data_IF_353935013567
#
_entry.id   IF_353935013567
#
_cell.length_a   1.000
_cell.length_b   1.000
_cell.length_c   1.000
_cell.angle_alpha   90.00
_cell.angle_beta   90.00
_cell.angle_gamma   90.00
#
_symmetry.space_group_name_H-M   'P 1'
#
loop_
_entity.id
_entity.type
_entity.pdbx_description
1 polymer ?
#
# COMPACT_ATOMS: atom_id res chain seq x y z
N UNK A 1 7.49 -12.75 6.80
CA UNK A 1 6.52 -11.44 5.55
C UNK A 1 6.32 -12.34 4.71
N UNK A 2 5.08 -12.51 3.43
CA UNK A 2 4.27 -13.07 3.14
C UNK A 2 4.82 -12.93 1.56
N UNK A 3 4.94 -14.15 0.72
CA UNK A 3 5.50 -13.40 -0.61
C UNK A 3 4.86 -12.96 -1.23
N UNK A 4 3.29 -12.28 -1.32
CA UNK A 4 3.16 -11.06 -1.98
C UNK A 4 3.61 -9.67 -1.38
N UNK A 5 3.86 -10.09 0.16
CA UNK A 5 4.28 -8.78 0.49
C UNK A 5 5.69 -8.33 0.50
N UNK A 6 6.76 -9.40 0.56
CA UNK A 6 7.59 -8.64 -0.33
C UNK A 6 8.07 -7.91 -1.16
N UNK A 7 6.78 -8.93 -2.82
CA UNK A 7 6.74 -8.03 -3.57
C UNK A 7 6.30 -6.31 -3.66
N UNK A 8 5.63 -6.09 -2.50
CA UNK A 8 5.11 -4.91 -2.15
C UNK A 8 6.26 -3.67 -2.13
N UNK A 9 7.12 -4.46 -0.92
CA UNK A 9 8.14 -3.61 -0.04
C UNK A 9 9.13 -3.71 -0.69
N UNK A 10 9.48 -4.61 -1.98
CA UNK A 10 10.60 -4.44 -2.87
C UNK A 10 10.52 -3.86 -4.00
N UNK A 11 9.30 -3.17 -4.39
CA UNK A 11 8.87 -1.96 -5.52
C UNK A 11 8.96 -0.55 -4.47
N UNK A 12 8.47 -0.81 -3.51
CA UNK A 12 9.12 0.75 -2.68
C UNK A 12 10.38 1.07 -2.44
N UNK A 13 11.20 -0.14 -1.33
CA UNK A 13 12.41 0.12 -1.32
C UNK A 13 13.14 0.99 -3.22
N UNK A 14 13.11 0.41 -3.81
CA UNK A 14 13.18 1.11 -5.40
C UNK A 14 13.07 2.60 -5.63
N UNK A 15 11.66 3.10 -5.22
CA UNK A 15 11.11 4.22 -5.73
C UNK A 15 11.51 5.14 -4.07
N UNK A 16 11.92 4.83 -3.54
CA UNK A 16 12.08 5.86 -2.22
C UNK A 16 10.87 6.12 -1.52
N UNK A 17 9.57 5.37 -1.53
CA UNK A 17 8.30 5.69 -1.38
C UNK A 17 8.27 5.04 0.11
N UNK A 18 7.44 5.87 0.88
CA UNK A 18 7.42 5.45 2.39
C UNK A 18 6.13 4.33 2.56
N UNK A 19 6.91 3.16 3.12
CA UNK A 19 5.84 1.59 3.33
C UNK A 19 5.94 1.28 5.01
N UNK A 20 4.62 1.41 5.49
CA UNK A 20 4.59 1.53 7.50
C UNK A 20 3.64 0.08 6.90
N UNK A 21 3.79 -0.45 8.01
CA UNK A 21 2.75 -1.96 8.38
C UNK A 21 2.45 -1.69 9.73
N UNK A 22 1.28 -2.30 10.25
CA UNK A 22 1.58 -2.39 11.47
C UNK A 22 -0.13 -3.59 11.59
N UNK A 23 0.62 -5.11 11.96
CA UNK A 23 0.53 -6.22 11.40
C UNK A 23 -0.46 -6.63 9.94
N UNK A 24 -1.79 -5.90 10.23
CA UNK A 24 -2.54 -6.45 8.92
C UNK A 24 -2.81 -5.14 8.18
N UNK A 25 -2.79 -3.81 9.04
CA UNK A 25 -3.02 -2.58 8.54
C UNK A 25 -1.74 -2.38 7.89
N UNK A 26 -1.69 -1.74 6.57
CA UNK A 26 -0.26 -1.00 5.77
C UNK A 26 -1.00 0.37 5.22
N UNK A 27 0.13 1.12 4.76
CA UNK A 27 -0.26 2.49 4.19
C UNK A 27 1.53 2.36 3.40
N UNK A 28 1.23 3.18 2.44
CA UNK A 28 2.44 3.60 1.44
C UNK A 28 1.98 4.98 1.03
N UNK A 29 2.90 5.90 0.88
CA UNK A 29 3.25 6.93 -0.34
C UNK A 29 3.02 6.08 -1.94
N UNK A 30 2.60 6.86 -2.40
CA UNK A 30 2.51 6.56 -3.90
C UNK A 30 2.63 8.03 -4.70
N UNK A 31 3.91 8.36 -5.40
CA UNK A 31 4.01 9.54 -6.22
C UNK A 31 3.92 9.31 -7.84
N UNK A 32 3.39 8.33 -8.06
CA UNK A 32 3.01 8.17 -9.70
C UNK A 32 1.53 8.11 -9.53
N UNK A 33 1.05 7.67 -10.64
CA UNK A 33 -0.50 7.97 -11.19
C UNK A 33 -1.21 7.03 -10.16
N UNK A 34 -2.44 7.41 -9.61
CA UNK A 34 -3.48 6.74 -9.17
C UNK A 34 -4.34 5.84 -9.56
N UNK A 35 -3.98 5.52 -11.22
CA UNK A 35 -4.41 4.67 -11.83
C UNK A 35 -3.36 3.18 -11.74
N UNK A 36 -1.78 3.31 -12.07
CA UNK A 36 -0.98 2.82 -11.87
C UNK A 36 -1.20 2.10 -10.62
N UNK A 37 -1.36 2.71 -9.51
CA UNK A 37 -1.68 2.57 -8.32
C UNK A 37 -2.95 1.23 -7.86
N UNK A 38 -4.07 1.72 -8.89
CA UNK A 38 -5.02 0.88 -8.33
C UNK A 38 -4.93 -0.38 -9.76
N UNK A 39 -3.93 -0.20 -10.67
CA UNK A 39 -3.47 -1.41 -11.11
C UNK A 39 -2.89 -2.34 -10.36
N UNK A 40 -1.54 -1.84 -9.50
CA UNK A 40 -0.78 -2.48 -8.47
C UNK A 40 -1.87 -3.33 -7.59
N UNK A 41 -2.62 -2.50 -6.98
CA UNK A 41 -3.39 -3.11 -6.07
C UNK A 41 -4.34 -3.89 -6.51
N UNK A 42 -5.25 -4.13 -7.73
CA UNK A 42 -5.96 -5.10 -8.15
C UNK A 42 -5.08 -5.99 -9.01
N UNK A 43 -4.06 -6.49 -8.94
CA UNK A 43 -3.05 -7.67 -9.12
C UNK A 43 -2.73 -7.98 -7.70
N UNK A 44 -2.29 -7.09 -6.65
CA UNK A 44 -2.02 -7.71 -5.33
C UNK A 44 -3.19 -8.51 -4.99
N UNK A 45 -4.25 -7.89 -5.00
CA UNK A 45 -5.51 -8.67 -4.90
C UNK A 45 -5.82 -10.55 -6.01
N UNK A 46 -4.86 -10.44 -6.81
CA UNK A 46 -5.04 -11.87 -7.16
C UNK A 46 -3.83 -12.87 -6.77
N UNK A 47 -2.90 -12.21 -6.32
CA UNK A 47 -1.71 -13.08 -5.76
C UNK A 47 -2.01 -14.13 -4.63
N UNK A 48 -3.27 -13.67 -3.70
CA UNK A 48 -3.12 -15.04 -2.87
C UNK A 48 -5.27 -15.67 -2.86
N UNK A 49 -5.55 -16.35 -3.16
CA UNK A 49 -6.69 -17.18 -3.11
C UNK A 49 -7.56 -16.54 -2.24
N UNK A 50 -7.18 -16.19 -0.77
CA UNK A 50 -8.45 -16.13 0.13
C UNK A 50 -7.85 -14.99 0.54
N UNK A 51 -7.06 -14.09 0.74
CA UNK A 51 -6.52 -12.94 1.09
C UNK A 51 -7.16 -11.65 -0.03
N UNK A 52 -8.15 -10.97 0.38
CA UNK A 52 -8.54 -10.09 -0.12
C UNK A 52 -7.91 -8.62 0.36
N UNK A 53 -7.31 -7.31 -0.47
CA UNK A 53 -7.10 -6.50 0.45
C UNK A 53 -8.12 -5.42 -0.25
N UNK A 54 -8.51 -4.98 0.94
CA UNK A 54 -9.34 -3.25 0.92
C UNK A 54 -8.24 -2.71 0.75
N UNK A 55 -8.74 -1.38 0.21
CA UNK A 55 -7.58 -0.23 -0.25
C UNK A 55 -9.05 1.34 -0.33
N UNK A 56 -7.95 2.47 0.62
CA UNK A 56 -8.40 4.01 0.49
C UNK A 56 -7.43 4.73 0.01
N UNK A 57 -7.72 5.54 -0.99
CA UNK A 57 -6.55 6.11 -1.51
C UNK A 57 -6.82 7.74 -1.42
N UNK A 58 -6.18 8.53 -0.50
CA UNK A 58 -6.51 9.92 0.06
C UNK A 58 -5.02 10.57 0.49
N UNK A 59 -5.36 11.91 0.16
CA UNK A 59 -4.04 12.70 0.67
C UNK A 59 -3.71 12.83 2.58
N UNK A 60 -5.43 12.30 3.26
CA UNK A 60 -5.09 12.24 4.75
C UNK A 60 -5.71 10.91 5.18
N UNK A 61 -5.56 9.92 5.58
CA UNK A 61 -6.59 8.72 5.78
C UNK A 61 -6.08 8.40 7.39
N UNK A 62 -7.20 7.83 8.00
CA UNK A 62 -6.95 7.32 9.25
C UNK A 62 -6.08 6.20 9.18
N UNK A 63 -4.93 5.56 10.25
CA UNK A 63 -4.43 4.76 10.39
C UNK A 63 -3.92 4.12 11.87
N UNK A 64 -5.04 3.29 12.33
CA UNK A 64 -4.77 3.01 13.47
C UNK A 64 -5.28 3.92 14.40
N UNK A 65 -4.53 5.06 15.43
CA UNK A 65 -5.58 6.01 16.27
C UNK A 65 -4.55 7.22 15.75
N UNK A 66 -4.09 7.13 14.92
CA UNK A 66 -3.14 8.42 14.03
C UNK A 66 -3.80 8.52 12.39
N UNK A 67 -4.13 9.91 12.31
CA UNK A 67 -4.14 10.59 11.06
C UNK A 67 -3.05 10.15 10.36
N UNK A 68 -2.81 10.42 8.85
CA UNK A 68 -1.73 10.13 8.54
C UNK A 68 -1.92 11.09 7.03
N UNK A 69 -1.33 12.32 7.46
CA UNK A 69 -1.33 13.45 6.33
C UNK A 69 -0.40 13.48 5.03
N UNK A 70 -0.39 13.23 3.66
CA UNK A 70 0.37 13.86 2.89
C UNK A 70 0.36 15.28 2.66
N UNK A 71 1.51 15.97 2.88
CA UNK A 71 1.44 17.59 3.03
C UNK A 71 2.11 17.96 1.66
N UNK A 72 2.97 16.77 0.95
CA UNK A 72 3.67 16.80 -0.72
C UNK A 72 2.35 17.56 -1.78
#
# INVERSE_FOLDING_TARGET
>A
MWKWQKELVRRQDMTGEFYGRYIDDIFMKWNRSENDLKNLLNDANTWHPNIKLEYKINKSLPFLDVVLTNNN
#
